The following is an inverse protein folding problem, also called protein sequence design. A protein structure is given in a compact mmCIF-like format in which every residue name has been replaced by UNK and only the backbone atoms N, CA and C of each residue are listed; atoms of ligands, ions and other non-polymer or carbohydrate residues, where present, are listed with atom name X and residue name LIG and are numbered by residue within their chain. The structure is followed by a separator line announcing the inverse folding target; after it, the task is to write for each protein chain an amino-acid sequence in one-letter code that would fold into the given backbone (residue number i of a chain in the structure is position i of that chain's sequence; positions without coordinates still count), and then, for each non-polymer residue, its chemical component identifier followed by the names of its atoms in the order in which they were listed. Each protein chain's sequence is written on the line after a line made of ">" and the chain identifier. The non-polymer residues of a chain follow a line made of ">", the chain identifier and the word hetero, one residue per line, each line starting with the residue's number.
data_IF_325796284576
#
_entry.id   IF_325796284576
#
_cell.length_a   1.000
_cell.length_b   1.000
_cell.length_c   1.000
_cell.angle_alpha   90.00
_cell.angle_beta   90.00
_cell.angle_gamma   90.00
#
_symmetry.space_group_name_H-M   'P 1'
#
loop_
_entity.id
_entity.type
_entity.pdbx_description
1 polymer ?
#
# COMPACT_ATOMS: atom_id res chain seq x y z
N UNK A 1 1.10 33.50 52.65
CA UNK A 1 1.29 34.05 51.31
C UNK A 1 2.88 33.58 50.61
N UNK A 2 3.08 32.94 49.89
CA UNK A 2 3.91 32.01 49.02
C UNK A 2 4.95 33.35 48.41
N UNK A 3 5.96 33.36 48.51
CA UNK A 3 6.72 34.53 48.47
C UNK A 3 6.92 34.51 46.53
N UNK A 4 6.55 35.17 45.83
CA UNK A 4 6.63 35.96 44.33
C UNK A 4 7.79 34.66 44.35
N UNK A 5 9.33 34.99 44.48
CA UNK A 5 10.02 34.08 44.14
C UNK A 5 10.20 33.22 44.27
N UNK A 6 9.43 32.26 44.98
CA UNK A 6 8.89 30.88 44.61
C UNK A 6 8.06 30.13 43.98
N UNK A 7 7.17 31.17 43.83
CA UNK A 7 6.40 30.75 42.20
C UNK A 7 6.71 30.70 41.12
N UNK A 8 7.59 32.07 40.97
CA UNK A 8 8.48 32.10 39.52
C UNK A 8 9.40 30.51 39.28
N UNK A 9 10.20 30.08 40.04
CA UNK A 9 10.90 29.43 40.20
C UNK A 9 10.41 27.67 39.81
N UNK A 10 9.02 27.75 40.44
CA UNK A 10 8.47 26.68 40.14
C UNK A 10 7.77 26.85 38.37
N UNK A 11 7.29 27.41 38.50
CA UNK A 11 6.08 28.19 37.24
C UNK A 11 6.91 28.21 35.77
N UNK A 12 8.10 29.00 35.90
CA UNK A 12 8.39 28.68 34.55
C UNK A 12 9.04 27.85 34.25
N UNK A 13 10.06 26.98 34.72
CA UNK A 13 10.47 25.65 34.19
C UNK A 13 9.55 24.80 33.86
N UNK A 14 8.30 24.36 34.82
CA UNK A 14 7.05 23.52 34.11
C UNK A 14 6.48 23.94 33.26
N UNK A 15 6.41 25.18 32.33
CA UNK A 15 5.47 25.76 31.53
C UNK A 15 6.25 25.31 30.12
N UNK A 16 8.02 25.87 30.47
CA UNK A 16 8.87 25.25 29.76
C UNK A 16 8.79 23.83 29.56
N UNK A 17 8.87 23.24 30.44
CA UNK A 17 8.68 21.99 30.06
C UNK A 17 7.93 21.22 29.61
N UNK A 18 6.69 21.53 29.95
CA UNK A 18 4.82 21.44 29.12
C UNK A 18 5.47 21.83 27.92
N UNK A 19 5.31 23.04 27.60
CA UNK A 19 6.13 23.79 26.24
C UNK A 19 6.80 23.10 24.95
N UNK A 20 7.77 22.26 25.72
CA UNK A 20 8.64 21.62 24.76
C UNK A 20 8.05 20.00 24.45
N UNK A 21 7.55 19.58 25.38
CA UNK A 21 6.81 18.36 25.26
C UNK A 21 5.90 18.63 24.38
N UNK A 22 4.55 19.28 24.37
CA UNK A 22 3.85 19.79 23.66
C UNK A 22 4.67 19.88 22.15
N UNK A 23 5.83 20.55 21.76
CA UNK A 23 6.44 20.81 20.93
C UNK A 23 6.69 19.26 20.17
N UNK A 24 7.00 18.63 21.10
CA UNK A 24 7.41 17.00 20.19
C UNK A 24 6.41 16.53 19.51
N UNK A 25 5.10 16.24 20.20
CA UNK A 25 4.01 15.17 20.10
C UNK A 25 3.78 15.80 19.12
N UNK A 26 3.86 16.90 18.14
CA UNK A 26 3.24 17.49 17.21
C UNK A 26 4.12 16.56 15.70
N UNK A 27 4.28 15.61 15.61
CA UNK A 27 5.24 14.94 14.20
C UNK A 27 3.56 14.75 13.44
N UNK A 28 3.81 15.68 12.20
CA UNK A 28 2.77 15.22 11.30
C UNK A 28 3.41 14.91 10.30
N UNK A 29 3.46 13.28 10.15
CA UNK A 29 4.12 12.69 8.39
C UNK A 29 3.40 12.80 7.78
N UNK A 30 3.96 13.93 6.59
CA UNK A 30 2.93 14.19 5.26
C UNK A 30 3.33 12.95 4.80
N UNK A 31 2.41 11.85 4.27
CA UNK A 31 2.63 11.43 2.80
C UNK A 31 3.18 12.47 1.62
N UNK A 32 3.87 11.66 0.86
CA UNK A 32 3.57 11.87 -0.58
C UNK A 32 2.50 11.63 -1.21
N UNK A 33 2.16 11.73 -2.42
CA UNK A 33 1.29 11.35 -3.01
C UNK A 33 1.78 10.22 -4.10
N UNK A 34 1.67 9.12 -4.56
CA UNK A 34 1.84 8.52 -5.66
C UNK A 34 2.25 9.38 -7.06
N UNK A 35 2.99 9.65 -7.60
CA UNK A 35 2.92 10.21 -9.09
C UNK A 35 2.40 9.58 -10.30
N UNK A 36 2.24 8.11 -10.02
CA UNK A 36 1.58 7.25 -10.80
C UNK A 36 1.30 5.52 -9.92
N UNK A 37 0.33 5.22 -10.24
CA UNK A 37 0.07 3.76 -9.82
C UNK A 37 -1.77 3.72 -10.61
N UNK A 38 -1.16 2.35 -11.31
CA UNK A 38 -2.19 1.22 -11.57
C UNK A 38 -2.20 -0.34 -11.21
N UNK A 39 -3.31 -0.56 -11.26
CA UNK A 39 -3.42 -2.21 -11.42
C UNK A 39 -3.90 -2.92 -12.80
N UNK A 40 -3.25 -3.79 -13.13
CA UNK A 40 -3.78 -4.97 -13.95
C UNK A 40 -3.86 -6.02 -13.48
N UNK A 41 -5.52 -6.18 -13.39
CA UNK A 41 -5.97 -7.67 -12.18
C UNK A 41 -6.22 -8.63 -14.35
N UNK A 42 -5.86 -9.50 -13.78
CA UNK A 42 -5.75 -10.56 -14.79
C UNK A 42 -7.76 -10.93 -14.90
N UNK A 43 -8.09 -10.76 -13.93
CA UNK A 43 -9.82 -10.71 -14.34
C UNK A 43 -10.54 -9.51 -13.06
N UNK A 44 -11.37 -9.04 -13.75
CA UNK A 44 -12.22 -7.61 -13.37
C UNK A 44 -13.40 -8.25 -13.00
N UNK A 45 -13.66 -9.54 -12.17
CA UNK A 45 -15.32 -10.47 -11.79
C UNK A 45 -15.33 -10.18 -10.30
N UNK A 46 -16.35 -9.92 -10.18
CA UNK A 46 -16.72 -9.92 -8.44
C UNK A 46 -16.88 -10.94 -8.24
N UNK A 47 -17.00 -11.63 -7.02
CA UNK A 47 -17.08 -12.66 -6.74
C UNK A 47 -15.80 -13.66 -6.91
N UNK A 48 -14.91 -13.53 -7.17
CA UNK A 48 -13.85 -14.31 -7.24
C UNK A 48 -13.09 -15.43 -6.15
N UNK A 49 -12.98 -16.37 -6.38
CA UNK A 49 -12.49 -17.35 -5.19
C UNK A 49 -11.39 -17.54 -5.29
N UNK A 50 -10.25 -17.15 -6.48
CA UNK A 50 -8.91 -17.52 -6.88
C UNK A 50 -8.72 -18.80 -6.51
N UNK A 51 -9.55 -19.38 -7.06
CA UNK A 51 -8.68 -21.15 -6.97
C UNK A 51 -9.07 -21.31 -8.43
N UNK A 52 -8.66 -22.20 -9.47
CA UNK A 52 -9.17 -22.95 -10.61
C UNK A 52 -9.14 -22.00 -11.66
N UNK A 53 -10.41 -22.03 -12.47
CA UNK A 53 -11.02 -21.62 -13.13
C UNK A 53 -11.23 -19.66 -12.43
N UNK A 54 -11.18 -19.22 -11.41
CA UNK A 54 -11.39 -18.05 -10.71
C UNK A 54 -10.21 -17.64 -10.52
N UNK A 55 -8.74 -18.04 -10.65
CA UNK A 55 -7.57 -17.40 -10.42
C UNK A 55 -7.37 -16.15 -10.70
N UNK A 56 -7.06 -15.24 -9.51
CA UNK A 56 -6.48 -13.70 -9.74
C UNK A 56 -5.00 -13.41 -9.39
N UNK A 57 -4.69 -13.08 -10.46
CA UNK A 57 -3.12 -12.49 -10.48
C UNK A 57 -3.73 -10.64 -10.49
N UNK A 58 -2.47 -10.25 -10.52
CA UNK A 58 -1.97 -8.83 -11.17
C UNK A 58 -0.96 -8.11 -10.93
N UNK A 59 -0.98 -7.21 -11.98
CA UNK A 59 0.91 -6.39 -12.08
C UNK A 59 0.28 -5.31 -11.16
N UNK A 60 0.90 -4.66 -10.27
CA UNK A 60 0.92 -2.93 -9.76
C UNK A 60 2.02 -2.80 -10.64
N UNK A 61 2.11 -1.29 -10.76
CA UNK A 61 2.88 -0.53 -11.49
C UNK A 61 3.06 0.80 -9.95
N UNK A 62 3.76 1.40 -9.86
CA UNK A 62 3.81 2.50 -8.90
C UNK A 62 5.30 3.63 -9.42
N UNK A 63 4.68 4.92 -9.25
CA UNK A 63 5.68 5.89 -9.23
C UNK A 63 5.49 6.88 -8.42
N UNK A 64 6.99 6.78 -7.70
CA UNK A 64 6.55 7.55 -6.01
C UNK A 64 6.88 8.95 -6.52
N UNK A 65 6.31 9.97 -5.87
CA UNK A 65 6.35 11.42 -5.99
C UNK A 65 7.97 11.83 -5.33
N UNK A 66 8.47 10.80 -4.39
CA UNK A 66 9.27 11.43 -3.50
C UNK A 66 10.32 9.94 -3.51
N UNK A 67 11.77 10.04 -3.36
CA UNK A 67 12.66 8.96 -3.38
C UNK A 67 12.59 7.85 -1.78
N UNK A 68 12.04 6.85 -1.81
CA UNK A 68 11.37 6.01 -0.79
C UNK A 68 12.70 4.93 -0.74
N UNK A 69 13.82 5.08 0.23
CA UNK A 69 14.99 4.09 0.90
C UNK A 69 14.82 2.69 0.62
N UNK A 70 15.85 2.36 0.58
CA UNK A 70 15.95 0.56 0.73
C UNK A 70 15.35 0.17 1.75
N UNK A 71 15.20 -1.29 1.81
CA UNK A 71 14.25 -1.98 2.97
C UNK A 71 12.64 -1.86 3.51
N UNK A 72 12.04 -1.27 1.82
CA UNK A 72 11.08 -0.31 1.86
C UNK A 72 9.52 -1.69 2.16
N UNK A 73 8.75 -1.62 2.10
CA UNK A 73 7.57 -2.11 1.50
C UNK A 73 6.62 -1.54 1.27
N UNK A 74 5.76 -2.35 0.22
CA UNK A 74 4.20 -1.85 -0.72
C UNK A 74 2.98 -2.39 0.22
N UNK A 75 2.27 -1.61 0.44
CA UNK A 75 0.91 -2.01 1.27
C UNK A 75 0.14 -1.89 -0.04
N UNK A 76 -0.72 -2.58 -0.35
CA UNK A 76 -2.36 -2.20 -0.76
C UNK A 76 -3.20 -2.75 0.22
N UNK A 77 -4.03 -1.85 0.31
CA UNK A 77 -5.66 -1.83 1.56
C UNK A 77 -6.57 -1.82 0.86
N UNK A 78 -7.29 -3.27 1.08
CA UNK A 78 -8.69 -2.83 0.25
C UNK A 78 -9.78 -2.95 1.50
N UNK A 79 -10.01 -1.28 1.94
CA UNK A 79 -10.74 -0.91 2.89
C UNK A 79 -12.38 -1.28 1.96
N UNK A 80 -12.91 -2.69 2.41
CA UNK A 80 -14.29 -3.19 2.23
C UNK A 80 -15.16 -3.66 3.41
N UNK A 81 -16.33 -3.96 3.17
CA UNK A 81 -16.82 -4.78 4.34
C UNK A 81 -16.91 -5.69 4.89
N UNK A 82 -15.81 -5.66 5.73
CA UNK A 82 -14.86 -7.12 6.64
C UNK A 82 -15.29 -8.36 5.59
N UNK A 83 -15.05 -8.41 4.75
CA UNK A 83 -15.92 -9.83 3.99
C UNK A 83 -14.77 -10.68 3.62
N UNK A 84 -13.32 -10.36 3.82
CA UNK A 84 -12.06 -11.39 3.27
C UNK A 84 -12.29 -11.47 1.98
N UNK A 85 -13.01 -10.82 1.47
CA UNK A 85 -13.01 -11.30 -0.40
C UNK A 85 -11.65 -11.04 -0.79
N UNK A 86 -10.48 -10.27 -0.69
CA UNK A 86 -9.68 -10.14 -1.71
C UNK A 86 -8.52 -10.98 -1.05
N UNK A 87 -8.55 -11.04 0.48
CA UNK A 87 -7.65 -12.51 0.71
C UNK A 87 -8.69 -13.35 1.39
N UNK A 88 -9.08 -14.40 0.32
CA UNK A 88 -9.72 -15.35 0.64
C UNK A 88 -8.83 -16.57 1.59
N UNK A 89 -7.69 -16.50 1.47
CA UNK A 89 -6.76 -17.47 2.58
C UNK A 89 -5.64 -16.07 2.81
N UNK A 90 -5.16 -16.09 3.95
CA UNK A 90 -4.16 -15.43 4.70
C UNK A 90 -3.44 -16.22 4.10
N UNK A 91 -1.97 -15.90 4.22
CA UNK A 91 -0.50 -16.61 3.76
C UNK A 91 0.49 -15.80 2.69
N UNK A 92 1.22 -16.46 2.17
CA UNK A 92 2.37 -16.07 1.40
C UNK A 92 1.94 -16.18 0.31
N UNK A 93 1.84 -15.02 -0.49
CA UNK A 93 2.01 -14.96 -2.17
C UNK A 93 2.91 -14.97 -2.86
N UNK A 94 3.31 -15.26 -4.29
CA UNK A 94 4.00 -15.42 -5.23
C UNK A 94 4.17 -14.11 -5.72
N UNK A 95 5.55 -13.74 -5.95
CA UNK A 95 5.77 -12.12 -6.43
C UNK A 95 7.26 -12.17 -7.26
N UNK A 96 6.97 -11.63 -8.44
CA UNK A 96 7.81 -11.25 -9.14
C UNK A 96 8.16 -10.00 -10.01
N UNK A 97 8.73 -9.32 -10.30
CA UNK A 97 9.31 -8.25 -10.42
C UNK A 97 9.46 -8.81 -11.73
N UNK A 98 8.40 -7.27 -12.56
CA UNK A 98 8.30 -7.46 -13.60
C UNK A 98 8.49 -5.86 -14.33
N UNK A 99 8.74 -5.65 -15.65
CA UNK A 99 9.96 -4.68 -16.39
C UNK A 99 9.05 -4.56 -17.76
N UNK A 100 7.51 -4.69 -17.48
CA UNK A 100 6.54 -4.97 -18.74
C UNK A 100 5.34 -5.63 -18.27
N UNK A 101 4.18 -4.82 -19.20
CA UNK A 101 2.87 -5.88 -18.99
C UNK A 101 2.14 -5.59 -20.85
N UNK A 102 1.40 -6.52 -20.36
CA UNK A 102 0.87 -6.38 -22.05
C UNK A 102 -0.44 -5.02 -22.35
N UNK A 103 -0.39 -4.53 -20.98
CA UNK A 103 -1.14 -2.83 -21.32
C UNK A 103 -0.32 -1.97 -21.17
N UNK A 104 1.38 -2.20 -21.35
CA UNK A 104 2.28 -0.80 -21.38
C UNK A 104 2.00 -0.02 -22.44
N UNK A 105 1.90 1.36 -21.94
CA UNK A 105 1.76 2.24 -23.20
C UNK A 105 2.91 3.13 -23.30
N UNK A 106 3.86 2.53 -23.74
CA UNK A 106 5.55 3.39 -23.74
C UNK A 106 5.17 4.51 -24.13
N UNK A 107 6.12 5.20 -22.75
CA UNK A 107 6.36 7.15 -22.84
C UNK A 107 4.60 7.60 -21.79
N UNK A 108 3.96 6.91 -21.44
CA UNK A 108 2.46 7.58 -20.47
C UNK A 108 2.76 6.75 -19.45
N UNK A 109 1.54 7.43 -18.59
CA UNK A 109 1.45 7.24 -16.95
C UNK A 109 1.38 5.67 -16.71
N UNK A 110 0.95 4.23 -17.72
CA UNK A 110 0.68 3.40 -17.70
C UNK A 110 2.01 2.70 -18.64
N UNK A 111 3.12 2.94 -18.20
CA UNK A 111 4.21 2.49 -18.67
C UNK A 111 5.21 1.79 -17.45
N UNK A 112 5.84 0.47 -17.22
CA UNK A 112 6.78 -0.30 -16.75
C UNK A 112 8.24 0.44 -17.29
N UNK A 113 8.81 1.12 -16.25
CA UNK A 113 10.20 1.88 -16.39
C UNK A 113 11.41 0.69 -16.44
N UNK A 114 10.79 0.08 -14.85
CA UNK A 114 11.58 -0.81 -14.76
C UNK A 114 10.61 -2.07 -13.85
N UNK A 115 11.77 -3.37 -13.13
CA UNK A 115 11.40 -4.48 -12.68
C UNK A 115 11.31 -3.47 -11.13
N UNK A 116 10.50 -3.97 -10.20
CA UNK A 116 10.55 -3.65 -8.56
C UNK A 116 12.14 -3.96 -7.50
N UNK A 117 12.84 -3.03 -7.78
CA UNK A 117 13.80 -3.31 -6.86
C UNK A 117 13.81 -4.20 -5.82
N UNK A 118 14.92 -4.66 -5.37
CA UNK A 118 14.52 -5.74 -3.94
C UNK A 118 15.84 -5.17 -3.22
N UNK A 119 15.74 -5.15 -1.78
CA UNK A 119 16.76 -5.71 -1.00
C UNK A 119 17.69 -6.41 -0.33
N UNK A 120 17.00 -7.74 -1.04
CA UNK A 120 16.99 -9.00 -0.80
C UNK A 120 16.41 -9.76 -1.72
N UNK A 121 15.12 -10.55 -0.95
CA UNK A 121 14.69 -11.64 -1.20
C UNK A 121 12.69 -10.92 -1.57
N UNK A 122 12.24 -10.61 -2.39
CA UNK A 122 11.07 -9.94 -2.73
C UNK A 122 10.08 -10.99 -1.77
N UNK A 123 9.13 -11.12 -1.33
CA UNK A 123 8.08 -11.39 -0.48
C UNK A 123 6.64 -11.24 0.16
N UNK A 124 5.59 -11.49 -0.90
CA UNK A 124 4.29 -10.67 -0.47
C UNK A 124 3.68 -12.29 0.30
N UNK A 125 2.79 -11.05 0.83
CA UNK A 125 1.76 -11.81 1.90
C UNK A 125 0.48 -11.48 2.01
N UNK A 126 -1.02 -11.84 1.95
CA UNK A 126 -1.66 -11.42 1.99
C UNK A 126 -2.05 -11.88 3.38
N UNK A 127 -3.21 -10.92 3.91
CA UNK A 127 -3.34 -10.54 5.20
C UNK A 127 -5.16 -10.50 5.52
N UNK A 128 -5.63 -11.36 5.72
CA UNK A 128 -7.36 -11.09 6.38
C UNK A 128 -7.35 -9.56 7.10
N UNK A 129 -8.23 -8.85 6.89
CA UNK A 129 -8.73 -8.37 7.76
C UNK A 129 -10.08 -9.00 8.63
N UNK A 130 -10.64 -8.18 9.54
CA UNK A 130 -11.49 -8.56 10.15
C UNK A 130 -12.58 -7.50 10.88
N UNK A 131 -13.09 -7.39 12.05
CA UNK A 131 -14.05 -6.27 12.51
C UNK A 131 -13.04 -5.24 12.89
N UNK A 132 -13.17 -4.17 11.65
CA UNK A 132 -12.91 -2.82 12.10
C UNK A 132 -11.48 -2.86 11.29
N UNK A 133 -11.03 -3.59 10.31
CA UNK A 133 -9.62 -4.16 9.65
C UNK A 133 -9.94 -4.48 8.59
N UNK A 134 -8.99 -3.88 6.81
CA UNK A 134 -8.97 -4.25 6.07
C UNK A 134 -8.10 -5.85 5.66
N UNK A 135 -9.07 -5.89 4.36
CA UNK A 135 -7.77 -6.83 3.75
C UNK A 135 -6.63 -6.26 3.38
N UNK A 136 -5.06 -6.88 3.44
CA UNK A 136 -4.24 -5.90 3.43
C UNK A 136 -3.42 -7.19 2.20
N UNK A 137 -2.35 -6.58 1.65
CA UNK A 137 -1.38 -7.73 0.91
C UNK A 137 -0.21 -6.47 1.23
N UNK A 138 1.03 -6.88 1.44
CA UNK A 138 2.05 -6.50 1.71
C UNK A 138 3.15 -7.24 0.90
N UNK A 139 4.22 -6.04 0.31
CA UNK A 139 5.29 -6.90 -0.43
C UNK A 139 6.37 -6.09 0.41
N UNK A 140 7.51 -6.88 0.69
CA UNK A 140 8.38 -6.48 1.67
C UNK A 140 9.83 -6.33 0.90
N UNK A 141 10.93 -6.21 1.65
CA UNK A 141 12.19 -6.27 0.67
C UNK A 141 12.04 -5.33 -0.16
N UNK A 142 11.65 -4.51 -0.42
CA UNK A 142 11.81 -3.46 -1.55
C UNK A 142 13.10 -2.44 -2.09
N UNK A 143 13.67 -2.50 -2.94
CA UNK A 143 14.77 -1.54 -2.88
C UNK A 143 14.51 -0.18 -3.27
N UNK A 144 15.61 0.45 -3.26
CA UNK A 144 15.23 2.06 -3.27
C UNK A 144 14.33 2.35 -4.67
N UNK A 145 13.17 2.88 -4.13
CA UNK A 145 12.43 3.80 -5.23
C UNK A 145 13.11 5.32 -5.50
N UNK A 146 12.80 5.49 -6.79
CA UNK A 146 13.51 6.50 -7.46
C UNK A 146 11.95 7.39 -8.09
N UNK A 147 12.10 8.74 -7.40
CA UNK A 147 10.77 9.38 -8.01
C UNK A 147 10.92 9.91 -9.61
N UNK A 148 9.75 9.65 -10.60
CA UNK A 148 10.01 9.27 -12.04
C UNK A 148 10.45 8.26 -12.38
N UNK A 149 10.04 7.26 -11.78
CA UNK A 149 10.64 5.91 -12.42
C UNK A 149 9.18 5.35 -12.19
N UNK A 150 8.89 4.49 -12.97
CA UNK A 150 7.47 3.42 -12.64
C UNK A 150 8.03 2.16 -12.51
N UNK A 151 7.51 1.01 -11.29
CA UNK A 151 7.90 -0.16 -11.30
C UNK A 151 6.79 -0.82 -10.71
N UNK A 152 7.29 -2.16 -11.60
CA UNK A 152 6.79 -3.21 -11.77
C UNK A 152 6.23 -4.21 -11.14
N UNK A 153 5.63 -4.26 -10.43
CA UNK A 153 5.47 -5.95 -9.82
C UNK A 153 4.11 -7.16 -9.59
N UNK A 154 4.75 -7.99 -10.42
CA UNK A 154 3.10 -9.34 -10.21
C UNK A 154 3.39 -9.79 -8.77
N UNK A 155 1.73 -9.74 -8.70
CA UNK A 155 1.31 -10.97 -7.78
C UNK A 155 0.44 -11.96 -8.01
N UNK A 156 0.51 -12.74 -7.75
CA UNK A 156 -0.44 -14.45 -8.17
C UNK A 156 -0.76 -15.22 -6.46
N UNK A 157 -1.80 -15.63 -6.13
CA UNK A 157 -1.95 -16.50 -5.16
C UNK A 157 -0.97 -17.88 -5.20
N UNK A 158 -0.69 -18.36 -4.21
CA UNK A 158 0.07 -19.57 -3.46
C UNK A 158 -0.39 -19.75 -2.35
N UNK A 159 0.32 -20.10 -1.32
CA UNK A 159 -0.23 -20.60 0.27
C UNK A 159 -1.54 -19.64 0.84
N UNK A 160 -1.45 -18.12 0.53
CA UNK A 160 -2.51 -16.70 0.23
C UNK A 160 -3.06 -17.51 -0.92
N UNK A 161 -4.37 -16.74 -1.48
CA UNK A 161 -5.44 -16.62 -2.09
C UNK A 161 -6.11 -15.85 -2.64
N UNK A 162 -6.01 -14.77 -3.48
CA UNK A 162 -6.24 -13.49 -3.91
C UNK A 162 -7.50 -13.70 -4.22
N UNK A 163 -8.82 -12.84 -4.11
CA UNK A 163 -10.19 -13.24 -4.71
C UNK A 163 -10.21 -11.74 -5.22
N UNK A 164 -11.85 -11.48 -5.09
CA UNK A 164 -12.13 -9.94 -5.48
C UNK A 164 -13.44 -10.25 -4.31
N UNK A 165 -13.98 -8.62 -4.32
CA UNK A 165 -15.24 -8.47 -3.55
C UNK A 165 -16.55 -9.15 -4.20
N UNK A 166 -17.14 -9.51 -3.37
CA UNK A 166 -18.53 -10.41 -3.93
C UNK A 166 -19.71 -9.70 -4.41
N UNK A 167 -19.35 -8.11 -4.86
CA UNK A 167 -20.56 -7.18 -4.64
C UNK A 167 -19.86 -6.58 -6.23
N UNK A 168 -20.66 -6.33 -7.32
CA UNK A 168 -20.14 -5.40 -8.32
C UNK A 168 -20.15 -3.95 -8.18
N UNK A 169 -19.45 -3.14 -8.81
CA UNK A 169 -19.31 -1.93 -8.68
C UNK A 169 -17.49 -1.48 -8.62
N UNK A 170 -17.65 -0.42 -8.41
CA UNK A 170 -16.42 -0.08 -7.68
C UNK A 170 -15.93 0.27 -6.26
N UNK A 171 -14.31 -0.64 -6.07
CA UNK A 171 -14.21 -0.68 -4.79
C UNK A 171 -12.71 0.41 -4.80
N UNK A 172 -12.76 0.77 -3.79
CA UNK A 172 -11.70 1.45 -3.58
C UNK A 172 -10.29 0.83 -3.02
N UNK A 173 -8.99 1.07 -3.01
CA UNK A 173 -8.00 0.59 -3.14
C UNK A 173 -6.80 1.60 -2.55
N UNK A 174 -6.00 1.54 -1.43
CA UNK A 174 -5.34 2.51 -1.51
C UNK A 174 -4.15 1.55 -1.47
N UNK A 175 -2.88 2.20 -2.13
CA UNK A 175 -1.45 2.04 -2.61
C UNK A 175 -0.87 2.54 -1.74
N UNK A 176 0.42 2.12 -0.74
CA UNK A 176 1.23 2.96 0.22
C UNK A 176 2.56 2.35 -0.53
N UNK A 177 3.54 3.44 -0.67
CA UNK A 177 5.14 2.86 -0.74
C UNK A 177 5.93 3.45 0.68
N UNK A 178 6.16 2.92 1.27
CA UNK A 178 7.35 3.20 2.59
C UNK A 178 8.25 2.57 3.23
N UNK A 179 9.67 3.67 3.34
CA UNK A 179 10.65 2.68 4.38
C UNK A 179 11.05 3.66 5.66
N UNK A 180 10.75 3.57 6.68
CA UNK A 180 11.08 4.19 7.96
C UNK A 180 9.74 5.79 7.87
N UNK A 181 10.27 6.32 8.01
CA UNK A 181 9.01 7.88 8.00
C UNK A 181 9.13 8.34 6.47
N UNK A 182 9.24 7.82 6.00
CA UNK A 182 9.20 8.26 4.09
C UNK A 182 7.91 7.50 3.42
N UNK A 183 6.97 7.76 3.11
CA UNK A 183 5.67 7.65 2.83
C UNK A 183 5.43 7.99 1.68
N UNK A 184 4.88 7.43 0.53
CA UNK A 184 3.75 7.90 -0.82
C UNK A 184 2.90 7.11 -0.94
N UNK A 185 1.42 7.69 -0.81
CA UNK A 185 0.44 7.04 -1.00
C UNK A 185 -0.41 7.05 -1.92
N UNK A 186 -1.59 6.52 -2.49
CA UNK A 186 -2.54 6.84 -3.27
C UNK A 186 -3.94 5.94 -3.16
N UNK A 187 -4.91 6.44 -3.19
CA UNK A 187 -6.38 5.57 -3.60
C UNK A 187 -6.81 5.84 -5.07
N UNK A 188 -7.67 4.57 -5.39
CA UNK A 188 -8.00 4.35 -6.57
C UNK A 188 -9.20 3.44 -6.11
N UNK A 189 -9.99 3.68 -7.36
CA UNK A 189 -11.05 2.36 -7.74
C UNK A 189 -10.69 1.57 -8.56
N UNK A 190 -11.17 0.32 -7.98
CA UNK A 190 -11.56 -0.68 -9.31
C UNK A 190 -12.89 -1.28 -9.16
N UNK A 191 -12.62 -1.71 -10.86
CA UNK A 191 -14.24 -2.00 -11.43
C UNK A 191 -14.50 -3.67 -11.25
N UNK A 192 -15.47 -4.36 -10.04
CA UNK A 192 -16.09 -5.30 -10.56
C UNK A 192 -16.89 -5.27 -11.14
N UNK A 193 -17.14 -6.41 -11.88
CA UNK A 193 -18.38 -6.57 -13.13
C UNK A 193 -18.94 -7.96 -12.63
N UNK A 194 -20.28 -7.95 -13.09
CA UNK A 194 -21.12 -9.08 -12.68
C UNK A 194 -20.84 -10.54 -14.00
N UNK A 195 -20.40 -10.20 -14.94
CA UNK A 195 -20.43 -10.79 -16.10
C UNK A 195 -18.63 -10.44 -16.83
N UNK A 196 -17.85 -11.18 -16.92
CA UNK A 196 -16.76 -10.88 -18.02
C UNK A 196 -17.15 -10.52 -19.16
N UNK A 197 -16.96 -9.46 -19.68
CA UNK A 197 -17.05 -9.10 -21.22
C UNK A 197 -15.95 -9.03 -22.32
N UNK A 198 -15.50 -10.00 -22.47
CA UNK A 198 -14.86 -10.68 -23.69
C UNK A 198 -14.92 -12.12 -24.20
#
# INVERSE_FOLDING_TARGET
>A
MKSLKTSIKIVVPTLFLILSTAFFIVFSAQAGTLAAVYIFMSRLKAGLDGSGANAVQFILAIDTATNIPTAGTITIEFPDDEDTSWCRTAGALTVTAVAASAVDLTGTTWDIDSALPTSGTLTAACSQGGAGTVDTITISSVGSLTAGTTYGVQVASNIGVIGTNGTTGEHEVTVTAASGVTLDSKSFKILNLLRYIF
#
